data_IF_343437508427
#
_entry.id   IF_343437508427
#
_cell.length_a   1.000
_cell.length_b   1.000
_cell.length_c   1.000
_cell.angle_alpha   90.00
_cell.angle_beta   90.00
_cell.angle_gamma   90.00
#
_symmetry.space_group_name_H-M   'P 1'
#
loop_
_entity.id
_entity.type
_entity.pdbx_description
1 polymer ?
#
# COMPACT_ATOMS: atom_id res chain seq x y z
N UNK A 1 -9.64 -39.52 -56.50
CA UNK A 1 -9.11 -38.73 -55.09
C UNK A 1 -10.18 -38.25 -54.09
N UNK A 2 -9.90 -39.14 -53.08
CA UNK A 2 -10.98 -38.76 -51.64
C UNK A 2 -9.91 -38.07 -50.67
N UNK A 3 -9.86 -36.63 -50.47
CA UNK A 3 -9.36 -35.86 -49.34
C UNK A 3 -9.51 -36.58 -48.02
N UNK A 4 -8.14 -37.23 -47.40
CA UNK A 4 -8.64 -37.35 -45.85
C UNK A 4 -8.33 -36.50 -45.29
N UNK A 5 -9.00 -35.94 -44.48
CA UNK A 5 -9.36 -35.40 -43.55
C UNK A 5 -8.78 -35.90 -42.16
N UNK A 6 -7.77 -34.91 -41.97
CA UNK A 6 -6.52 -35.53 -40.75
C UNK A 6 -7.27 -35.57 -39.48
N UNK A 7 -7.78 -36.64 -39.30
CA UNK A 7 -8.00 -37.02 -37.84
C UNK A 7 -9.08 -38.57 -36.95
N UNK A 8 -9.40 -39.27 -38.33
CA UNK A 8 -10.58 -40.47 -38.09
C UNK A 8 -9.52 -41.18 -38.21
N UNK A 9 -10.06 -42.50 -36.70
CA UNK A 9 -9.09 -43.69 -36.52
C UNK A 9 -9.81 -44.68 -38.38
N UNK A 10 -8.97 -45.49 -39.01
CA UNK A 10 -9.06 -46.78 -39.86
C UNK A 10 -10.46 -47.24 -39.48
N UNK A 11 -10.51 -47.89 -38.04
CA UNK A 11 -11.77 -48.62 -37.76
C UNK A 11 -12.79 -47.49 -37.80
N UNK A 12 -14.06 -47.62 -38.57
CA UNK A 12 -15.26 -46.87 -38.64
C UNK A 12 -16.16 -47.11 -37.59
N UNK A 13 -16.33 -48.32 -36.52
CA UNK A 13 -17.07 -48.93 -35.41
C UNK A 13 -16.36 -48.06 -34.20
N UNK A 14 -14.58 -47.74 -34.23
CA UNK A 14 -14.14 -47.22 -33.19
C UNK A 14 -13.81 -45.88 -33.33
N UNK A 15 -13.99 -45.35 -34.77
CA UNK A 15 -14.10 -44.00 -35.09
C UNK A 15 -15.62 -42.95 -34.81
N UNK A 16 -16.46 -43.77 -34.82
CA UNK A 16 -18.25 -43.77 -34.45
C UNK A 16 -18.43 -43.62 -32.61
N UNK A 17 -17.40 -45.02 -32.32
CA UNK A 17 -17.65 -44.66 -30.66
C UNK A 17 -16.98 -43.91 -30.14
N UNK A 18 -16.23 -43.38 -30.90
CA UNK A 18 -14.84 -42.34 -29.81
C UNK A 18 -15.55 -40.73 -30.01
N UNK A 19 -16.06 -40.16 -31.16
CA UNK A 19 -16.92 -39.35 -31.81
C UNK A 19 -18.10 -39.05 -30.76
N UNK A 20 -19.14 -40.35 -30.51
CA UNK A 20 -19.98 -40.37 -29.27
C UNK A 20 -19.98 -40.07 -27.69
N UNK A 21 -18.41 -40.48 -27.41
CA UNK A 21 -18.14 -40.18 -26.14
C UNK A 21 -17.13 -38.74 -26.23
N UNK A 22 -16.74 -38.47 -27.35
CA UNK A 22 -16.35 -36.74 -27.02
C UNK A 22 -18.18 -36.42 -27.24
N UNK A 23 -18.81 -36.20 -27.94
CA UNK A 23 -20.01 -35.71 -27.37
C UNK A 23 -20.74 -35.57 -26.40
N UNK A 24 -21.03 -36.65 -25.46
CA UNK A 24 -21.27 -36.59 -24.26
C UNK A 24 -20.31 -36.30 -23.53
N UNK A 25 -19.33 -36.45 -23.80
CA UNK A 25 -17.93 -35.08 -22.92
C UNK A 25 -18.10 -34.09 -23.13
N UNK A 26 -18.53 -33.57 -23.88
CA UNK A 26 -18.95 -32.29 -24.57
C UNK A 26 -20.63 -31.78 -24.09
N UNK A 27 -21.22 -32.47 -24.03
CA UNK A 27 -22.65 -32.01 -23.59
C UNK A 27 -22.18 -31.77 -21.82
N UNK A 28 -21.77 -33.03 -21.25
CA UNK A 28 -21.30 -33.24 -20.15
C UNK A 28 -20.90 -31.70 -19.56
N UNK A 29 -19.66 -31.10 -20.47
CA UNK A 29 -19.05 -30.23 -19.55
C UNK A 29 -19.38 -28.99 -19.99
N UNK A 30 -20.18 -29.01 -21.05
CA UNK A 30 -20.90 -27.87 -21.53
C UNK A 30 -22.02 -27.27 -20.75
N UNK A 31 -23.16 -28.59 -19.69
CA UNK A 31 -24.35 -28.49 -18.89
C UNK A 31 -23.67 -28.08 -17.75
N UNK A 32 -22.76 -28.78 -17.32
CA UNK A 32 -21.70 -27.79 -15.82
C UNK A 32 -21.27 -26.96 -15.95
N UNK A 33 -20.87 -26.36 -17.04
CA UNK A 33 -20.60 -24.76 -17.44
C UNK A 33 -21.95 -23.78 -16.81
N UNK A 34 -22.72 -24.48 -17.96
CA UNK A 34 -24.02 -23.87 -17.52
C UNK A 34 -25.00 -23.32 -16.23
N UNK A 35 -24.81 -24.69 -15.62
CA UNK A 35 -25.10 -24.63 -14.04
C UNK A 35 -24.43 -23.99 -12.87
N UNK A 36 -23.24 -23.81 -13.90
CA UNK A 36 -22.19 -22.41 -12.84
C UNK A 36 -22.66 -21.11 -13.26
N UNK A 37 -22.93 -20.79 -14.24
CA UNK A 37 -23.04 -19.94 -14.67
C UNK A 37 -24.82 -19.01 -14.25
N UNK A 38 -25.74 -20.42 -14.23
CA UNK A 38 -26.65 -19.68 -13.65
C UNK A 38 -26.55 -20.28 -12.11
N UNK A 39 -25.88 -20.62 -11.50
CA UNK A 39 -25.69 -20.40 -10.15
C UNK A 39 -24.97 -18.58 -10.02
N UNK A 40 -24.02 -18.14 -10.66
CA UNK A 40 -23.65 -17.51 -10.25
C UNK A 40 -24.35 -15.43 -10.96
N UNK A 41 -25.07 -16.19 -11.87
CA UNK A 41 -25.79 -14.91 -12.64
C UNK A 41 -27.02 -14.44 -11.99
N UNK A 42 -27.79 -14.04 -12.85
CA UNK A 42 -29.21 -13.25 -12.30
C UNK A 42 -30.01 -14.18 -13.42
N UNK A 43 -30.82 -14.95 -12.46
CA UNK A 43 -31.74 -16.19 -13.17
C UNK A 43 -32.68 -15.07 -14.13
N UNK A 44 -33.23 -14.40 -14.52
CA UNK A 44 -33.59 -13.96 -16.02
C UNK A 44 -33.13 -13.15 -16.79
N UNK A 45 -33.36 -13.38 -17.81
CA UNK A 45 -32.78 -12.69 -19.24
C UNK A 45 -32.99 -11.28 -19.35
N UNK A 46 -32.18 -10.37 -19.22
CA UNK A 46 -32.50 -8.99 -18.92
C UNK A 46 -33.02 -8.32 -20.31
N UNK A 47 -33.03 -9.34 -21.49
CA UNK A 47 -33.87 -8.47 -22.27
C UNK A 47 -35.66 -8.99 -22.81
N UNK A 48 -35.79 -10.18 -22.75
CA UNK A 48 -37.02 -10.51 -22.54
C UNK A 48 -38.01 -10.83 -21.18
N UNK A 49 -36.75 -10.56 -20.36
CA UNK A 49 -37.64 -11.18 -18.81
C UNK A 49 -37.88 -12.55 -18.67
N UNK A 50 -37.45 -13.48 -19.77
CA UNK A 50 -37.38 -15.11 -19.45
C UNK A 50 -36.53 -15.50 -18.39
N UNK A 51 -36.97 -16.81 -17.26
CA UNK A 51 -36.63 -17.48 -16.76
C UNK A 51 -35.80 -18.45 -17.45
N UNK A 52 -34.35 -18.15 -17.04
CA UNK A 52 -33.33 -19.22 -17.60
C UNK A 52 -33.49 -20.68 -17.13
N UNK A 53 -34.58 -20.73 -15.82
CA UNK A 53 -34.85 -22.22 -15.29
C UNK A 53 -35.53 -22.33 -15.33
N UNK A 54 -36.78 -22.18 -16.47
CA UNK A 54 -37.58 -22.74 -17.56
C UNK A 54 -37.43 -24.32 -17.87
N UNK A 55 -37.77 -25.14 -16.98
CA UNK A 55 -37.90 -26.37 -17.54
C UNK A 55 -36.97 -27.25 -16.07
N UNK A 56 -36.71 -26.76 -15.29
CA UNK A 56 -35.88 -27.09 -13.95
C UNK A 56 -36.90 -27.08 -13.00
N UNK A 57 -37.25 -28.47 -12.47
CA UNK A 57 -37.99 -28.63 -11.47
C UNK A 57 -38.17 -27.12 -10.73
N UNK A 58 -39.93 -26.70 -10.74
CA UNK A 58 -41.09 -26.51 -9.94
C UNK A 58 -40.25 -25.01 -9.14
N UNK A 59 -39.47 -24.56 -8.64
CA UNK A 59 -38.92 -23.94 -7.59
C UNK A 59 -38.08 -22.24 -8.65
N UNK A 60 -38.85 -21.45 -7.39
CA UNK A 60 -38.81 -20.23 -8.12
C UNK A 60 -37.41 -19.74 -8.28
N UNK A 61 -36.66 -18.77 -8.69
CA UNK A 61 -34.89 -18.87 -8.86
C UNK A 61 -34.77 -18.06 -7.68
N UNK A 62 -35.59 -17.44 -6.83
CA UNK A 62 -35.36 -16.74 -5.45
C UNK A 62 -35.18 -17.69 -4.22
N UNK A 63 -35.85 -19.08 -4.59
CA UNK A 63 -35.23 -19.55 -3.35
C UNK A 63 -34.19 -20.54 -3.46
N UNK A 64 -33.81 -20.95 -4.56
CA UNK A 64 -32.57 -21.44 -4.70
C UNK A 64 -31.34 -21.45 -3.29
N UNK A 65 -31.23 -20.30 -3.27
CA UNK A 65 -30.16 -19.50 -2.45
C UNK A 65 -30.41 -19.57 -1.19
N UNK A 66 -31.50 -19.81 -0.65
CA UNK A 66 -32.09 -19.67 0.80
C UNK A 66 -32.41 -21.15 1.59
N UNK A 67 -32.45 -21.88 0.50
CA UNK A 67 -33.49 -23.40 0.82
C UNK A 67 -32.16 -24.80 1.46
N UNK A 68 -31.23 -24.08 1.82
CA UNK A 68 -30.40 -25.48 2.50
C UNK A 68 -31.41 -26.02 3.53
N UNK A 69 -31.93 -26.99 3.59
CA UNK A 69 -32.81 -27.36 4.85
C UNK A 69 -31.39 -27.59 5.89
N UNK A 70 -31.43 -26.48 7.06
CA UNK A 70 -30.74 -26.35 8.05
C UNK A 70 -30.79 -27.76 8.66
N UNK A 71 -30.29 -29.16 8.49
CA UNK A 71 -30.29 -29.98 8.99
C UNK A 71 -30.35 -29.67 10.26
N UNK A 72 -31.16 -29.90 11.52
CA UNK A 72 -30.82 -29.82 12.43
C UNK A 72 -29.81 -30.06 13.73
N UNK A 73 -28.41 -29.41 13.91
CA UNK A 73 -27.13 -30.29 13.86
C UNK A 73 -28.37 -30.92 15.69
N UNK A 74 -27.99 -32.08 15.49
CA UNK A 74 -28.54 -32.83 16.94
C UNK A 74 -27.57 -31.88 17.97
N UNK A 75 -28.03 -31.01 18.45
CA UNK A 75 -27.28 -30.43 19.51
C UNK A 75 -26.04 -31.39 19.77
N UNK A 76 -25.02 -31.78 20.00
CA UNK A 76 -24.01 -32.59 20.77
C UNK A 76 -24.57 -32.58 22.10
N UNK A 77 -24.41 -33.46 22.81
CA UNK A 77 -25.13 -33.50 24.47
C UNK A 77 -23.60 -32.31 24.57
N UNK A 78 -24.42 -31.24 25.86
CA UNK A 78 -23.35 -30.66 25.87
C UNK A 78 -22.69 -31.40 27.36
N UNK A 79 -21.41 -31.00 26.96
CA UNK A 79 -20.11 -31.65 27.81
C UNK A 79 -20.38 -31.25 29.19
N UNK A 80 -21.12 -30.29 29.69
CA UNK A 80 -21.80 -29.84 31.35
C UNK A 80 -22.83 -31.26 31.62
N UNK A 81 -22.61 -31.96 31.49
CA UNK A 81 -23.14 -33.13 32.38
C UNK A 81 -23.02 -33.28 33.55
N UNK A 82 -23.69 -33.18 34.91
CA UNK A 82 -23.48 -33.24 36.14
C UNK A 82 -23.08 -34.87 37.07
N UNK A 83 -22.57 -35.94 35.92
CA UNK A 83 -22.24 -37.27 36.32
C UNK A 83 -20.87 -37.41 35.75
N UNK A 84 -19.97 -38.30 36.32
CA UNK A 84 -18.88 -38.87 35.91
C UNK A 84 -19.62 -40.00 34.93
N UNK A 85 -18.64 -39.54 33.62
CA UNK A 85 -18.96 -40.46 32.06
C UNK A 85 -18.68 -41.83 32.45
N UNK A 86 -17.62 -42.49 33.01
CA UNK A 86 -16.92 -43.64 33.21
C UNK A 86 -18.15 -44.35 34.55
N UNK A 87 -18.44 -43.86 35.24
CA UNK A 87 -19.03 -44.36 36.58
C UNK A 87 -21.06 -44.22 36.19
N UNK A 88 -21.51 -43.06 35.58
CA UNK A 88 -22.80 -42.63 35.42
C UNK A 88 -23.47 -42.23 36.49
N UNK A 89 -22.46 -41.97 37.62
CA UNK A 89 -23.07 -41.63 38.90
C UNK A 89 -22.24 -39.54 38.86
N UNK A 90 -23.39 -39.15 40.16
CA UNK A 90 -23.74 -37.95 40.18
C UNK A 90 -21.61 -37.48 40.43
N UNK A 91 -21.59 -36.11 40.53
CA UNK A 91 -20.14 -35.77 40.70
C UNK A 91 -20.25 -35.22 42.37
N UNK A 92 -20.98 -35.17 42.85
CA UNK A 92 -21.25 -35.35 44.30
C UNK A 92 -20.96 -36.74 45.47
N UNK A 93 -21.03 -38.02 44.64
CA UNK A 93 -20.89 -39.19 44.58
C UNK A 93 -19.45 -39.47 44.76
N UNK A 94 -18.65 -39.08 43.64
CA UNK A 94 -17.09 -38.93 43.30
C UNK A 94 -16.00 -38.26 43.83
N UNK A 95 -16.64 -36.92 44.64
CA UNK A 95 -16.38 -35.92 45.60
C UNK A 95 -15.14 -36.71 46.40
N UNK A 96 -13.92 -35.99 46.31
CA UNK A 96 -12.79 -36.77 47.40
C UNK A 96 -12.82 -35.65 48.70
N UNK A 97 -13.71 -34.79 48.71
CA UNK A 97 -13.76 -34.38 50.12
C UNK A 97 -14.77 -34.66 50.70
N UNK A 98 -15.14 -34.81 52.29
CA UNK A 98 -15.98 -35.29 53.18
C UNK A 98 -17.27 -34.51 52.86
N UNK A 99 -18.19 -34.88 53.07
CA UNK A 99 -19.91 -34.50 52.50
C UNK A 99 -19.89 -33.39 52.85
N UNK A 100 -19.80 -32.88 54.01
CA UNK A 100 -19.68 -31.46 54.93
C UNK A 100 -19.26 -30.30 54.47
N UNK A 101 -17.48 -30.31 53.67
CA UNK A 101 -17.00 -29.52 53.11
C UNK A 101 -16.69 -29.62 51.34
N UNK A 102 -18.12 -30.19 50.96
CA UNK A 102 -17.90 -29.96 49.50
C UNK A 102 -18.48 -28.89 49.21
N UNK A 103 -18.40 -28.12 48.05
CA UNK A 103 -18.75 -27.17 47.75
C UNK A 103 -20.08 -27.15 47.05
N UNK A 104 -21.19 -27.38 47.68
CA UNK A 104 -22.79 -27.19 47.72
C UNK A 104 -22.99 -27.51 46.40
N UNK A 105 -22.96 -28.09 45.43
CA UNK A 105 -23.85 -27.89 44.13
C UNK A 105 -25.34 -27.45 44.26
N UNK A 106 -25.33 -26.07 44.52
CA UNK A 106 -27.40 -25.55 44.50
C UNK A 106 -27.26 -24.55 45.35
N UNK A 107 -25.82 -24.32 45.94
CA UNK A 107 -26.37 -22.99 47.25
C UNK A 107 -26.26 -22.11 46.43
N UNK A 108 -27.18 -21.40 46.05
CA UNK A 108 -28.02 -19.95 45.51
C UNK A 108 -27.09 -18.97 44.96
N UNK A 109 -26.27 -19.50 44.32
CA UNK A 109 -25.56 -19.09 42.87
C UNK A 109 -25.54 -19.88 41.95
N UNK A 110 -26.68 -20.09 41.35
CA UNK A 110 -27.23 -20.51 40.06
C UNK A 110 -26.70 -19.05 39.72
N UNK A 111 -25.95 -18.65 38.99
CA UNK A 111 -25.08 -17.65 38.27
C UNK A 111 -26.64 -17.02 37.42
N UNK A 112 -27.12 -15.73 38.00
CA UNK A 112 -28.69 -15.23 37.90
C UNK A 112 -28.89 -15.37 36.28
N UNK A 113 -29.58 -16.53 35.91
CA UNK A 113 -29.94 -17.01 34.87
C UNK A 113 -29.43 -15.58 33.86
N UNK A 114 -28.77 -15.93 32.91
CA UNK A 114 -27.96 -14.35 32.40
C UNK A 114 -29.56 -13.93 31.92
N UNK A 115 -30.04 -12.94 32.77
CA UNK A 115 -31.21 -12.54 31.58
C UNK A 115 -30.97 -12.67 30.20
N UNK A 116 -31.90 -13.47 29.67
CA UNK A 116 -31.81 -13.80 28.36
C UNK A 116 -31.45 -12.52 27.40
N UNK A 117 -30.33 -12.52 27.00
CA UNK A 117 -29.78 -11.12 26.59
C UNK A 117 -30.99 -11.21 25.77
N UNK A 118 -31.33 -10.37 24.86
CA UNK A 118 -32.09 -10.35 23.73
C UNK A 118 -30.94 -9.93 22.53
N UNK A 119 -30.79 -10.49 21.67
CA UNK A 119 -29.46 -9.41 20.97
C UNK A 119 -29.90 -8.38 20.65
N UNK A 120 -28.88 -7.58 20.07
CA UNK A 120 -29.62 -5.95 20.20
C UNK A 120 -30.49 -5.48 19.15
N UNK A 121 -29.82 -6.34 18.01
CA UNK A 121 -30.90 -6.55 16.31
C UNK A 121 -31.89 -7.11 16.53
N UNK A 122 -32.77 -8.03 17.37
CA UNK A 122 -33.19 -7.90 17.40
C UNK A 122 -34.80 -6.65 17.92
N UNK A 123 -34.01 -6.36 19.14
CA UNK A 123 -35.14 -4.67 19.13
C UNK A 123 -34.69 -3.41 18.49
N UNK A 124 -35.59 -3.47 17.96
CA UNK A 124 -35.64 -1.98 16.76
C UNK A 124 -35.96 -0.84 17.58
N UNK A 125 -34.46 0.13 17.73
CA UNK A 125 -34.14 1.37 18.09
C UNK A 125 -35.56 2.32 17.54
N UNK A 126 -36.69 2.12 16.80
CA UNK A 126 -37.26 3.12 16.01
C UNK A 126 -38.43 2.51 15.83
N UNK A 127 -39.58 2.96 15.94
CA UNK A 127 -40.97 2.67 15.50
C UNK A 127 -41.37 2.27 14.17
N UNK A 128 -41.82 1.29 13.89
CA UNK A 128 -41.90 1.12 12.78
C UNK A 128 -43.12 1.32 11.79
N UNK A 129 -44.02 2.11 12.47
CA UNK A 129 -45.85 2.89 11.10
C UNK A 129 -45.17 4.25 11.89
N UNK A 130 -44.31 4.82 12.16
CA UNK A 130 -43.93 6.58 12.32
C UNK A 130 -42.49 6.71 11.33
N UNK A 131 -41.40 5.54 10.97
CA UNK A 131 -40.00 5.76 11.16
C UNK A 131 -39.04 6.29 12.25
N UNK A 132 -40.14 6.71 13.51
CA UNK A 132 -38.80 7.77 14.21
C UNK A 132 -38.37 6.94 15.52
N UNK A 133 -36.92 7.27 15.40
CA UNK A 133 -36.65 6.50 16.84
C UNK A 133 -36.69 6.74 18.06
N UNK A 134 -37.16 5.89 19.15
CA UNK A 134 -37.76 5.70 20.12
C UNK A 134 -37.52 6.82 21.15
N UNK A 135 -35.86 6.82 20.98
CA UNK A 135 -35.51 7.76 21.99
C UNK A 135 -34.61 8.66 20.87
N UNK A 136 -34.72 10.25 21.21
CA UNK A 136 -33.98 11.46 20.82
C UNK A 136 -34.04 11.66 19.28
N UNK A 137 -34.72 11.59 18.81
CA UNK A 137 -34.91 11.00 17.07
C UNK A 137 -34.44 12.55 16.31
N UNK A 138 -34.43 13.36 16.85
CA UNK A 138 -33.62 14.98 15.65
C UNK A 138 -32.75 14.88 15.97
N UNK A 139 -31.91 14.48 17.26
CA UNK A 139 -30.32 14.46 17.42
C UNK A 139 -29.76 12.91 16.53
N UNK A 140 -30.34 11.90 16.65
CA UNK A 140 -29.44 10.70 15.75
C UNK A 140 -29.98 11.24 14.55
N UNK A 141 -31.07 11.56 14.01
CA UNK A 141 -31.72 12.13 12.45
C UNK A 141 -30.27 12.76 12.00
N UNK A 142 -29.45 14.15 12.94
CA UNK A 142 -28.70 15.01 12.54
C UNK A 142 -27.91 14.28 12.46
N UNK A 143 -27.32 13.00 13.27
CA UNK A 143 -26.20 12.37 13.48
C UNK A 143 -25.86 10.88 12.08
N UNK A 144 -26.57 11.30 11.82
CA UNK A 144 -27.14 9.82 10.67
C UNK A 144 -26.86 10.71 9.65
N UNK A 145 -27.60 11.97 9.00
CA UNK A 145 -27.61 12.83 8.40
C UNK A 145 -26.16 13.09 7.90
N UNK A 146 -25.10 13.78 9.02
CA UNK A 146 -23.64 14.15 8.71
C UNK A 146 -23.15 12.89 8.78
N UNK A 147 -22.78 11.58 9.18
CA UNK A 147 -22.46 10.51 9.01
C UNK A 147 -22.29 9.77 7.79
N UNK A 148 -23.46 9.72 6.66
CA UNK A 148 -23.94 9.46 5.55
C UNK A 148 -23.34 10.85 4.75
N UNK A 149 -23.30 11.90 4.82
CA UNK A 149 -22.17 12.94 4.05
C UNK A 149 -21.09 12.56 4.55
N UNK A 150 -20.43 12.23 5.84
CA UNK A 150 -19.33 11.29 5.58
C UNK A 150 -18.90 10.42 4.99
N UNK A 151 -19.76 9.38 4.71
CA UNK A 151 -19.25 8.37 4.40
C UNK A 151 -19.60 8.42 2.61
N UNK A 152 -19.78 9.04 2.16
CA UNK A 152 -20.38 9.48 0.56
C UNK A 152 -19.07 10.56 0.56
N UNK A 153 -18.72 11.44 1.29
CA UNK A 153 -17.47 11.81 0.72
C UNK A 153 -16.10 11.10 0.92
N UNK A 154 -16.38 9.75 1.87
CA UNK A 154 -15.14 9.26 1.78
C UNK A 154 -15.23 8.33 0.21
N UNK A 155 -16.08 7.75 0.31
CA UNK A 155 -16.40 6.85 -1.18
C UNK A 155 -16.54 7.53 -2.20
N UNK A 156 -16.55 8.67 -2.46
CA UNK A 156 -16.34 9.77 -3.55
C UNK A 156 -15.13 9.82 -3.44
N UNK A 157 -14.01 10.52 -2.44
CA UNK A 157 -12.34 10.52 -2.58
C UNK A 157 -11.84 9.07 -2.88
N UNK A 158 -12.55 7.89 -2.05
CA UNK A 158 -11.28 6.84 -2.35
C UNK A 158 -12.16 6.62 -4.07
N UNK A 159 -12.91 6.55 -4.85
CA UNK A 159 -13.01 6.25 -6.09
C UNK A 159 -12.49 7.31 -6.94
N UNK A 160 -12.60 8.89 -6.62
CA UNK A 160 -12.29 9.57 -7.72
C UNK A 160 -10.93 10.43 -6.58
N UNK A 161 -9.54 9.59 -6.86
CA UNK A 161 -8.78 9.97 -6.18
C UNK A 161 -8.17 11.47 -6.60
N UNK A 162 -7.85 11.47 -7.94
CA UNK A 162 -7.34 12.75 -8.28
C UNK A 162 -8.07 13.01 -9.78
N UNK A 163 -8.57 14.85 -9.83
CA UNK A 163 -9.09 15.13 -11.12
C UNK A 163 -8.41 15.41 -12.08
N UNK A 164 -8.09 14.99 -13.32
CA UNK A 164 -7.20 15.03 -14.23
C UNK A 164 -7.23 16.48 -14.77
N UNK A 165 -8.55 17.18 -14.98
CA UNK A 165 -8.91 18.16 -15.25
C UNK A 165 -8.21 19.43 -14.80
N UNK A 166 -8.92 19.62 -13.34
CA UNK A 166 -7.91 20.62 -12.40
C UNK A 166 -6.54 19.96 -11.85
N UNK A 167 -6.01 19.02 -12.42
CA UNK A 167 -5.00 18.50 -12.26
C UNK A 167 -4.51 18.41 -10.44
N UNK A 168 -5.49 18.02 -9.61
CA UNK A 168 -5.10 18.43 -8.50
C UNK A 168 -6.17 17.08 -7.60
N UNK A 169 -5.49 16.70 -6.20
CA UNK A 169 -6.34 15.73 -5.53
C UNK A 169 -7.48 16.23 -4.75
N UNK A 170 -8.53 14.70 -4.63
CA UNK A 170 -9.77 15.63 -4.07
C UNK A 170 -9.35 15.83 -2.57
N UNK A 171 -8.69 15.10 -2.30
CA UNK A 171 -8.45 15.46 -0.72
C UNK A 171 -7.43 16.46 -0.62
N UNK A 172 -7.67 17.69 0.32
CA UNK A 172 -6.63 18.96 0.14
C UNK A 172 -5.50 19.05 0.99
N UNK A 173 -5.33 17.68 2.16
CA UNK A 173 -4.31 17.36 2.64
C UNK A 173 -3.15 16.46 1.83
N UNK A 174 -3.96 15.66 0.66
CA UNK A 174 -3.06 14.64 -0.07
C UNK A 174 -2.25 16.04 -1.40
N UNK A 175 -3.52 16.72 -1.75
CA UNK A 175 -2.47 17.74 -2.61
C UNK A 175 -1.57 18.49 -2.01
N UNK A 176 -1.78 19.14 -0.97
CA UNK A 176 -0.16 19.42 -0.22
C UNK A 176 0.61 18.93 -0.29
N UNK A 177 0.60 17.20 0.45
CA UNK A 177 1.85 16.81 0.24
C UNK A 177 2.18 16.33 -1.03
N UNK A 178 1.53 16.04 -1.97
CA UNK A 178 2.35 15.88 -3.17
C UNK A 178 2.66 17.02 -4.00
N UNK A 179 2.73 18.23 -4.04
CA UNK A 179 2.69 19.27 -4.07
C UNK A 179 4.72 19.67 -3.32
N UNK A 180 4.41 19.24 -1.82
CA UNK A 180 5.55 19.58 -1.37
C UNK A 180 6.48 18.10 -2.17
N UNK A 181 5.96 16.90 -2.27
CA UNK A 181 7.13 15.77 -2.99
C UNK A 181 7.62 16.07 -4.32
N UNK A 182 6.67 17.04 -5.07
CA UNK A 182 7.02 17.67 -6.26
C UNK A 182 8.06 18.54 -6.52
N UNK A 183 8.02 19.18 -5.56
CA UNK A 183 8.97 20.57 -5.29
C UNK A 183 9.88 20.02 -4.77
N UNK A 184 10.42 19.33 -3.82
CA UNK A 184 11.38 18.52 -3.48
C UNK A 184 11.86 17.27 -4.33
N UNK A 185 11.21 17.25 -5.44
CA UNK A 185 11.80 16.44 -6.53
C UNK A 185 12.46 17.02 -7.43
N UNK A 186 11.71 18.41 -8.16
CA UNK A 186 12.19 19.11 -8.54
C UNK A 186 13.78 20.00 -8.71
N UNK A 187 13.90 20.49 -7.11
CA UNK A 187 14.88 20.34 -6.48
C UNK A 187 16.10 19.53 -6.39
N UNK A 188 15.81 18.77 -6.32
CA UNK A 188 16.74 17.22 -6.58
C UNK A 188 17.22 17.17 -7.53
N UNK A 189 16.45 17.38 -9.01
CA UNK A 189 16.63 16.56 -10.25
C UNK A 189 17.54 18.07 -10.95
N UNK A 190 17.35 19.30 -10.37
CA UNK A 190 18.37 20.38 -10.56
C UNK A 190 19.15 20.35 -10.04
N UNK A 191 19.87 19.58 -8.93
CA UNK A 191 20.97 19.75 -7.55
C UNK A 191 21.74 18.68 -8.91
N UNK A 192 21.19 17.45 -8.84
CA UNK A 192 21.67 16.10 -9.27
C UNK A 192 22.34 16.42 -10.84
N UNK A 193 21.71 17.32 -11.70
CA UNK A 193 21.92 17.73 -13.19
C UNK A 193 23.04 18.53 -13.25
N UNK A 194 23.18 19.51 -11.98
CA UNK A 194 24.26 20.27 -11.39
C UNK A 194 25.65 19.30 -10.80
N UNK A 195 25.35 18.62 -10.20
CA UNK A 195 26.15 17.78 -9.74
C UNK A 195 27.06 17.20 -10.41
N UNK A 196 26.48 16.12 -11.88
CA UNK A 196 26.55 15.69 -13.00
C UNK A 196 27.45 16.69 -14.07
N UNK A 197 27.61 17.69 -14.06
CA UNK A 197 27.72 18.93 -14.72
C UNK A 197 29.34 18.37 -14.93
N UNK A 198 30.37 18.34 -15.96
CA UNK A 198 31.97 17.56 -16.54
C UNK A 198 32.62 19.08 -15.30
N UNK A 199 33.81 19.02 -14.78
CA UNK A 199 34.74 19.64 -14.22
C UNK A 199 35.13 20.88 -14.93
N UNK A 200 35.23 20.39 -16.43
CA UNK A 200 35.52 22.04 -17.27
C UNK A 200 34.42 23.38 -17.60
N UNK A 201 33.20 22.75 -17.15
CA UNK A 201 31.93 23.46 -17.19
C UNK A 201 31.57 24.27 -15.41
N UNK A 202 31.46 23.34 -14.71
CA UNK A 202 31.47 23.78 -13.51
C UNK A 202 32.25 24.98 -13.23
N UNK A 203 31.19 25.71 -12.56
CA UNK A 203 32.67 27.11 -11.57
C UNK A 203 33.05 27.54 -13.18
N UNK A 204 32.70 27.91 -14.19
CA UNK A 204 32.88 29.15 -15.33
C UNK A 204 31.89 30.14 -14.96
N UNK A 205 32.41 31.40 -14.91
CA UNK A 205 31.91 32.57 -15.33
C UNK A 205 30.37 32.76 -16.22
N UNK A 206 30.73 31.65 -17.27
CA UNK A 206 29.67 31.90 -18.12
C UNK A 206 28.23 31.14 -17.49
N UNK A 207 28.74 30.35 -16.34
CA UNK A 207 26.90 29.88 -15.72
C UNK A 207 26.31 30.46 -14.84
N UNK A 208 26.93 31.69 -14.73
CA UNK A 208 26.42 32.08 -13.37
C UNK A 208 25.89 33.99 -14.54
N UNK A 209 25.84 33.93 -15.53
CA UNK A 209 25.13 35.03 -16.87
C UNK A 209 24.37 34.33 -17.30
N UNK A 210 23.09 34.98 -17.49
CA UNK A 210 22.24 34.42 -18.42
C UNK A 210 22.81 35.44 -20.10
N UNK A 211 22.41 34.60 -20.84
CA UNK A 211 22.86 34.82 -22.35
C UNK A 211 21.93 35.97 -23.08
N UNK A 212 20.56 35.93 -22.79
CA UNK A 212 19.35 36.16 -22.51
C UNK A 212 18.96 37.75 -22.11
N UNK A 213 18.91 37.44 -20.60
CA UNK A 213 18.56 39.05 -20.65
C UNK A 213 19.66 39.85 -20.22
N UNK A 214 20.79 39.38 -19.96
CA UNK A 214 21.85 39.48 -19.85
C UNK A 214 22.17 39.89 -18.26
N UNK A 215 21.40 39.54 -17.35
CA UNK A 215 21.10 39.60 -16.27
C UNK A 215 22.76 38.46 -15.65
N UNK A 216 22.58 38.69 -14.10
CA UNK A 216 23.88 37.97 -13.12
C UNK A 216 22.66 36.98 -12.47
N UNK A 217 22.59 35.65 -12.75
CA UNK A 217 22.07 34.79 -11.92
C UNK A 217 22.50 34.43 -10.87
N UNK A 218 24.36 34.67 -10.28
CA UNK A 218 24.25 34.94 -9.07
C UNK A 218 26.11 35.45 -9.14
N UNK A 219 25.73 36.61 -8.55
CA UNK A 219 26.35 37.72 -8.03
C UNK A 219 27.73 37.43 -6.94
N UNK A 220 27.01 36.74 -5.98
CA UNK A 220 28.28 36.01 -5.06
C UNK A 220 29.16 35.36 -5.59
N UNK A 221 28.77 34.60 -6.49
CA UNK A 221 29.57 33.46 -6.81
C UNK A 221 30.69 34.42 -7.67
N UNK A 222 30.24 35.07 -8.17
CA UNK A 222 31.04 35.90 -9.30
C UNK A 222 32.02 36.67 -8.97
N UNK A 223 32.02 37.25 -7.12
CA UNK A 223 32.82 37.75 -6.63
C UNK A 223 33.46 36.67 -6.01
N UNK A 224 33.06 35.59 -5.25
CA UNK A 224 33.88 34.70 -5.06
C UNK A 224 35.30 34.23 -5.92
N UNK A 225 34.42 34.06 -7.42
CA UNK A 225 35.69 34.02 -8.29
C UNK A 225 37.17 34.86 -8.69
N UNK A 226 36.18 36.06 -8.52
CA UNK A 226 37.66 37.62 -8.95
C UNK A 226 38.29 37.57 -7.67
N UNK A 227 37.60 37.27 -6.42
CA UNK A 227 38.57 37.49 -5.15
C UNK A 227 39.61 36.19 -4.80
N UNK A 228 39.27 35.01 -5.99
CA UNK A 228 40.08 33.71 -5.81
C UNK A 228 40.84 34.32 -6.71
N UNK A 229 40.82 34.61 -8.03
CA UNK A 229 41.70 35.11 -9.36
C UNK A 229 42.80 35.84 -8.73
N UNK A 230 42.23 36.89 -7.69
CA UNK A 230 43.14 38.08 -7.13
C UNK A 230 44.03 37.62 -5.94
N UNK A 231 43.54 36.67 -5.28
CA UNK A 231 44.45 36.71 -3.91
C UNK A 231 45.68 34.83 -5.03
N UNK A 232 45.01 34.35 -5.99
CA UNK A 232 46.02 33.64 -6.71
C UNK A 232 47.43 34.96 -7.49
N UNK A 233 47.14 35.64 -7.79
CA UNK A 233 47.85 36.92 -8.43
C UNK A 233 48.93 37.55 -6.97
N UNK A 234 48.15 37.57 -6.28
CA UNK A 234 49.08 37.96 -4.50
C UNK A 234 49.92 37.36 -4.59
N UNK A 235 49.61 35.57 -4.36
CA UNK A 235 50.62 34.58 -4.36
C UNK A 235 51.48 34.87 -4.86
N UNK A 236 51.55 34.59 -6.48
CA UNK A 236 52.48 34.54 -7.31
C UNK A 236 53.31 35.99 -7.01
N UNK A 237 53.01 37.02 -6.70
CA UNK A 237 54.07 38.07 -6.63
C UNK A 237 54.72 38.03 -5.14
N UNK A 238 54.12 37.18 -4.33
CA UNK A 238 54.74 37.06 -3.01
C UNK A 238 55.68 35.96 -2.70
N UNK A 239 55.29 34.92 -3.92
CA UNK A 239 56.41 34.48 -4.04
C UNK A 239 57.83 34.66 -5.10
N UNK A 240 57.55 35.36 -5.94
CA UNK A 240 58.34 36.07 -6.67
C UNK A 240 58.86 37.15 -6.06
N UNK A 241 59.06 37.66 -4.90
CA UNK A 241 59.60 38.58 -4.25
C UNK A 241 60.32 37.87 -2.95
N UNK A 242 59.86 36.82 -2.98
CA UNK A 242 60.58 35.92 -1.93
C UNK A 242 61.71 35.23 -2.33
N UNK A 243 61.34 34.55 -3.62
CA UNK A 243 62.31 34.09 -4.30
C UNK A 243 63.35 34.63 -4.75
N UNK A 244 63.32 36.18 -5.02
CA UNK A 244 64.17 36.94 -5.52
C UNK A 244 65.25 37.45 -4.04
N UNK A 245 64.35 37.43 -2.80
CA UNK A 245 65.04 37.87 -1.76
C UNK A 245 66.11 36.60 -1.00
N UNK A 246 65.42 35.28 -1.12
CA UNK A 246 66.48 34.04 -1.15
C UNK A 246 67.75 34.04 -2.05
N UNK A 247 67.76 34.76 -3.61
CA UNK A 247 68.55 34.99 -4.32
C UNK A 247 69.76 36.16 -3.91
N UNK A 248 69.04 37.01 -3.40
CA UNK A 248 70.10 38.09 -2.66
C UNK A 248 70.59 38.00 -1.91
N UNK A 249 70.33 36.82 -0.85
CA UNK A 249 70.57 36.39 0.39
C UNK A 249 71.46 35.35 0.11
N UNK A 250 71.67 34.14 -1.13
CA UNK A 250 72.71 33.53 -1.21
C UNK A 250 74.03 34.29 -1.91
N UNK A 251 73.49 35.00 -3.19
CA UNK A 251 74.57 35.78 -3.54
C UNK A 251 75.72 36.85 -2.32
N UNK A 252 74.97 37.26 -1.67
CA UNK A 252 75.19 37.65 -0.48
C UNK A 252 76.31 37.11 0.70
N UNK A 253 75.30 36.09 0.78
CA UNK A 253 76.41 34.66 1.72
C UNK A 253 77.36 34.02 0.77
N UNK A 254 77.51 33.92 -0.08
CA UNK A 254 78.36 33.78 -1.60
C UNK A 254 79.47 34.58 -1.17
N UNK A 255 79.85 35.91 -1.42
CA UNK A 255 80.30 37.36 -1.22
C UNK A 255 81.18 37.15 0.04
N UNK A 256 80.26 36.50 1.04
CA UNK A 256 81.21 36.56 2.52
C UNK A 256 81.85 35.56 2.69
N UNK A 257 81.06 34.38 1.75
CA UNK A 257 82.15 33.04 2.16
C UNK A 257 83.39 33.41 1.11
N UNK A 258 83.51 34.30 0.28
CA UNK A 258 84.98 33.86 -0.70
C UNK A 258 85.33 35.07 0.53
N UNK A 259 85.22 36.18 0.59
CA UNK A 259 85.76 37.78 1.55
C UNK A 259 86.45 36.35 2.23
N UNK A 260 86.16 35.40 3.30
CA UNK A 260 86.40 34.63 4.44
C UNK A 260 87.28 34.11 3.95
N UNK A 261 87.69 33.43 2.96
CA UNK A 261 88.60 32.32 2.17
C UNK A 261 89.28 33.17 1.58
N UNK A 262 89.20 34.13 1.30
CA UNK A 262 90.52 35.27 0.76
C UNK A 262 91.05 35.64 2.30
N UNK A 263 90.28 35.78 3.02
CA UNK A 263 91.16 36.52 4.53
C UNK A 263 92.24 35.57 5.71
N UNK A 264 91.13 34.14 4.97
CA UNK A 264 92.28 32.77 5.44
C UNK A 264 93.44 32.80 5.21
N UNK A 265 94.20 33.18 3.63
CA UNK A 265 95.02 33.21 2.51
C UNK A 265 96.31 33.68 3.25
N UNK A 266 95.63 35.01 3.52
CA UNK A 266 96.37 36.10 3.93
C UNK A 266 96.99 36.00 5.09
N UNK A 267 97.78 34.89 5.80
CA UNK A 267 98.66 34.85 6.56
C UNK A 267 100.20 34.67 5.81
N UNK A 268 100.50 35.68 5.32
CA UNK A 268 102.27 35.48 5.26
C UNK A 268 102.68 36.89 4.50
N UNK A 269 103.73 37.32 5.37
CA UNK A 269 104.44 38.86 5.83
C UNK A 269 103.83 39.64 6.37
#
# INVERSE_FOLDING_TARGET
MATKIVGGLRDREGDLALRTEEEKARLKHLNAARDIQLLREQPFDIINNASKLQGLSGDHPMTLTYSKPRVGRRGMPTTLVDYNILSNLSHGVHHWAHPEDRPKTGDGRRLRRKERLVPSYTEKDYNIITTRYLYDHDQKAKKEVSLQRALAAAKYRARNRFNPVLQRFADPEEDARMKERFDAMETERVKRALAQQPPCIKGRATNYWNLVTHEVNNPAALKAMAVAADERKERFKNRYIMEGNWHVRDVSRGHVERSRRMNAISHDR
#
